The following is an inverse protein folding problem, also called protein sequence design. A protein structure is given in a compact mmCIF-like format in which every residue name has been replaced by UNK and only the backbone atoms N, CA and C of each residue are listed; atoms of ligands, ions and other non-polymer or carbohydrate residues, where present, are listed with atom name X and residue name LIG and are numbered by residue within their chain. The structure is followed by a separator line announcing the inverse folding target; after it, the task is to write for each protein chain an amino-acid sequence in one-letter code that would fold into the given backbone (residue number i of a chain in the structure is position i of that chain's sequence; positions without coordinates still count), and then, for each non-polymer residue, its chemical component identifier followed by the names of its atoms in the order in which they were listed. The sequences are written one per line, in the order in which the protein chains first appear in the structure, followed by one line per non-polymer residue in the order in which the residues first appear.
data_IF_019081444248
#
_entry.id   IF_019081444248
#
_cell.length_a   1.000
_cell.length_b   1.000
_cell.length_c   1.000
_cell.angle_alpha   90.00
_cell.angle_beta   90.00
_cell.angle_gamma   90.00
#
_symmetry.space_group_name_H-M   'P 1'
#
loop_
_entity.id
_entity.type
_entity.pdbx_description
1 polymer ?
#
# COMPACT_ATOMS: atom_id res chain seq x y z
N UNK A 1 29.55 -18.02 -17.50
CA UNK A 1 30.09 -17.25 -16.46
C UNK A 1 29.48 -15.64 -16.20
N UNK A 2 28.51 -15.90 -14.64
CA UNK A 2 28.10 -14.55 -15.01
C UNK A 2 28.57 -14.25 -13.61
N UNK A 3 29.50 -13.16 -13.50
CA UNK A 3 30.38 -12.79 -12.54
C UNK A 3 28.99 -11.88 -11.35
N UNK A 4 28.96 -12.34 -10.23
CA UNK A 4 28.49 -12.05 -8.86
C UNK A 4 28.65 -10.73 -8.85
N UNK A 5 28.26 -9.85 -8.53
CA UNK A 5 28.44 -8.71 -7.67
C UNK A 5 28.49 -8.63 -6.29
N UNK A 6 29.80 -8.47 -6.03
CA UNK A 6 30.17 -8.32 -4.75
C UNK A 6 29.23 -7.21 -3.97
N UNK A 7 28.62 -8.08 -2.62
CA UNK A 7 27.60 -7.02 -2.26
C UNK A 7 28.83 -6.70 -1.12
N UNK A 8 28.68 -4.99 -1.56
CA UNK A 8 29.92 -4.60 -0.99
C UNK A 8 29.44 -3.87 1.06
N UNK A 9 29.14 -4.90 1.65
CA UNK A 9 28.31 -4.81 2.61
C UNK A 9 27.48 -3.81 3.35
N UNK A 10 27.57 -2.78 2.40
CA UNK A 10 26.67 -1.59 2.93
C UNK A 10 25.07 -1.21 1.93
N UNK A 11 24.42 -0.34 2.26
CA UNK A 11 23.20 -0.02 1.35
C UNK A 11 23.11 0.94 -0.15
N UNK A 12 22.78 1.11 -1.01
CA UNK A 12 22.81 1.88 -2.18
C UNK A 12 23.98 1.61 -2.94
N UNK A 13 24.14 2.98 -3.77
CA UNK A 13 24.84 3.02 -4.85
C UNK A 13 26.29 3.60 -4.79
N UNK A 14 26.80 4.11 -3.67
CA UNK A 14 27.82 4.65 -3.37
C UNK A 14 27.84 4.16 -2.05
N UNK A 15 29.29 4.15 -1.14
CA UNK A 15 30.02 4.33 0.11
C UNK A 15 29.42 4.99 0.84
N UNK A 16 29.18 4.56 2.12
CA UNK A 16 28.38 5.33 3.46
C UNK A 16 29.39 6.74 3.46
N UNK A 17 28.97 8.14 3.41
CA UNK A 17 29.32 9.46 3.89
C UNK A 17 30.74 8.79 5.19
N UNK A 18 30.20 8.35 5.97
CA UNK A 18 30.06 8.28 7.42
C UNK A 18 29.62 7.14 8.17
N UNK A 19 29.89 6.28 9.08
CA UNK A 19 29.79 5.42 9.61
C UNK A 19 29.50 5.42 11.16
N UNK A 20 29.89 6.64 11.19
CA UNK A 20 30.07 7.20 13.01
C UNK A 20 28.70 6.72 13.64
N UNK A 21 28.33 6.55 14.66
CA UNK A 21 26.96 6.71 15.10
C UNK A 21 26.95 8.21 16.30
N UNK A 22 25.58 8.23 16.45
CA UNK A 22 25.32 9.26 17.25
C UNK A 22 25.90 9.55 18.35
N UNK A 23 26.62 11.07 18.65
CA UNK A 23 26.81 11.42 20.14
C UNK A 23 25.91 11.34 21.40
N UNK A 24 25.96 11.17 22.31
CA UNK A 24 24.95 11.59 23.41
C UNK A 24 23.97 12.55 23.28
N UNK A 25 24.90 14.24 22.78
CA UNK A 25 23.82 15.31 22.27
C UNK A 25 23.21 15.11 21.18
N UNK A 26 23.21 14.16 20.23
CA UNK A 26 22.33 14.04 19.21
C UNK A 26 21.32 13.03 19.64
N UNK A 27 21.34 11.90 20.34
CA UNK A 27 20.36 11.13 20.99
C UNK A 27 19.38 12.20 21.70
N UNK A 28 20.34 13.43 22.70
CA UNK A 28 19.07 14.28 23.49
C UNK A 28 18.46 14.98 22.07
N UNK A 29 18.92 15.43 21.35
CA UNK A 29 18.31 16.37 20.51
C UNK A 29 17.19 15.59 19.72
N UNK A 30 17.57 14.37 19.20
CA UNK A 30 16.62 13.60 18.50
C UNK A 30 15.37 13.49 19.83
N UNK A 31 15.36 13.26 20.24
CA UNK A 31 14.30 13.37 21.49
C UNK A 31 13.78 14.36 21.93
N UNK A 32 13.82 15.68 21.68
CA UNK A 32 13.56 16.90 21.17
C UNK A 32 12.73 16.63 20.02
N UNK A 33 13.06 16.18 18.86
CA UNK A 33 12.59 16.46 17.54
C UNK A 33 11.56 15.29 17.60
N UNK A 34 11.40 14.34 18.19
CA UNK A 34 10.48 13.17 18.87
C UNK A 34 9.16 14.11 19.38
N UNK A 35 9.45 14.40 20.57
CA UNK A 35 8.57 15.19 21.30
C UNK A 35 7.83 16.33 20.64
N UNK A 36 8.98 17.30 19.55
CA UNK A 36 7.85 18.14 18.60
C UNK A 36 7.36 17.43 17.51
N UNK A 37 7.15 16.67 17.34
CA UNK A 37 6.74 15.87 16.10
C UNK A 37 5.25 15.94 16.82
N UNK A 38 5.34 14.89 18.20
CA UNK A 38 4.11 14.39 18.67
C UNK A 38 3.29 15.65 19.08
N UNK A 39 4.11 16.49 19.46
CA UNK A 39 3.14 17.70 20.30
C UNK A 39 2.10 18.44 19.00
N UNK A 40 3.16 18.34 17.76
CA UNK A 40 2.36 18.37 16.21
C UNK A 40 1.36 17.98 16.14
N UNK A 41 1.01 16.79 16.65
CA UNK A 41 0.29 15.72 16.40
C UNK A 41 0.39 14.99 15.27
N UNK A 42 1.69 14.33 15.05
CA UNK A 42 1.75 13.91 14.01
C UNK A 42 1.53 12.49 13.63
N UNK A 43 1.78 11.69 15.01
CA UNK A 43 1.28 10.42 15.42
C UNK A 43 -0.09 10.09 15.86
N UNK A 44 -0.17 9.13 15.12
CA UNK A 44 -1.98 8.31 15.16
C UNK A 44 -1.86 7.40 16.89
N UNK A 45 -2.89 8.04 17.13
CA UNK A 45 -3.54 7.34 18.64
C UNK A 45 -3.89 5.92 18.12
N UNK A 46 -3.64 4.99 19.33
CA UNK A 46 -3.78 3.31 19.15
C UNK A 46 -5.30 2.93 18.64
N UNK A 47 -6.55 3.92 19.46
CA UNK A 47 -7.57 3.60 18.80
C UNK A 47 -7.49 4.09 17.15
N UNK A 48 -7.02 4.77 16.42
CA UNK A 48 -6.95 5.00 14.99
C UNK A 48 -6.36 3.99 14.71
N UNK A 49 -4.66 3.20 15.04
CA UNK A 49 -4.60 2.14 15.02
C UNK A 49 -5.46 1.08 14.53
N UNK A 50 -6.04 0.74 15.42
CA UNK A 50 -6.91 -0.55 15.34
C UNK A 50 -7.99 -0.41 14.65
N UNK A 51 -8.35 1.00 14.41
CA UNK A 51 -9.81 0.90 13.52
C UNK A 51 -9.08 0.97 11.80
N UNK A 52 -8.42 1.15 11.97
CA UNK A 52 -7.42 1.15 10.28
C UNK A 52 -7.04 -0.29 10.33
N UNK A 53 -6.77 -1.24 11.32
CA UNK A 53 -6.39 -2.78 11.24
C UNK A 53 -7.72 -3.23 11.06
N UNK A 54 -8.94 -3.12 11.92
CA UNK A 54 -10.12 -3.93 11.59
C UNK A 54 -10.88 -3.29 10.07
N UNK A 55 -10.83 -1.77 9.49
CA UNK A 55 -11.38 -1.61 8.11
C UNK A 55 -10.46 -2.26 7.02
N UNK A 56 -9.01 -2.73 7.33
CA UNK A 56 -8.49 -3.84 6.49
C UNK A 56 -8.90 -5.28 6.46
N UNK A 57 -9.44 -5.79 6.97
CA UNK A 57 -9.71 -6.87 8.01
C UNK A 57 -10.65 -7.26 7.34
N UNK A 58 -11.89 -5.75 6.86
CA UNK A 58 -13.04 -5.90 6.73
C UNK A 58 -12.69 -6.25 5.33
N UNK A 59 -11.96 -4.92 4.57
CA UNK A 59 -11.77 -4.56 3.24
C UNK A 59 -10.96 -5.88 2.96
N UNK A 60 -10.80 -6.45 3.28
CA UNK A 60 -10.07 -8.26 3.10
C UNK A 60 -10.66 -8.95 2.62
N UNK A 61 -11.79 -9.27 3.75
CA UNK A 61 -13.01 -10.26 3.71
C UNK A 61 -13.80 -10.28 2.47
N UNK A 62 -14.29 -8.72 2.03
CA UNK A 62 -15.38 -7.88 1.39
C UNK A 62 -14.14 -8.58 0.10
N UNK A 63 -13.03 -8.28 -0.49
CA UNK A 63 -12.20 -8.64 -1.87
C UNK A 63 -12.11 -9.66 -2.10
N UNK A 64 -12.47 -10.96 -1.17
CA UNK A 64 -12.20 -12.45 -1.35
C UNK A 64 -13.67 -12.98 -1.54
N UNK A 65 -14.28 -12.54 -0.99
CA UNK A 65 -15.99 -12.53 -1.19
C UNK A 65 -16.16 -12.14 -3.18
N UNK A 66 -15.92 -11.07 -2.83
CA UNK A 66 -16.16 -10.51 -4.45
C UNK A 66 -16.02 -11.52 -5.33
N UNK A 67 -14.05 -11.78 -5.25
CA UNK A 67 -13.25 -12.37 -6.37
C UNK A 67 -14.19 -14.13 -6.51
N UNK A 68 -14.86 -14.80 -5.20
CA UNK A 68 -15.47 -16.41 -5.21
C UNK A 68 -16.68 -16.22 -5.87
N UNK A 69 -17.43 -14.86 -5.83
CA UNK A 69 -18.87 -14.53 -6.41
C UNK A 69 -18.30 -14.54 -8.26
N UNK A 70 -17.48 -13.47 -8.37
CA UNK A 70 -16.89 -13.25 -9.85
C UNK A 70 -16.44 -14.85 -10.36
N UNK A 71 -15.86 -15.23 -9.68
CA UNK A 71 -15.00 -16.28 -10.37
C UNK A 71 -16.26 -17.68 -10.52
N UNK A 72 -17.52 -17.41 -9.77
CA UNK A 72 -18.11 -18.77 -9.82
C UNK A 72 -19.55 -17.82 -11.28
N UNK A 73 -19.17 -17.08 -10.92
CA UNK A 73 -20.17 -16.43 -12.75
C UNK A 73 -19.48 -16.27 -13.95
N UNK A 74 -17.99 -16.58 -13.79
CA UNK A 74 -17.29 -16.20 -14.90
C UNK A 74 -17.36 -17.99 -15.59
N UNK A 75 -18.45 -18.83 -15.00
CA UNK A 75 -18.12 -20.23 -15.24
C UNK A 75 -17.54 -21.03 -14.99
N UNK A 76 -16.32 -20.96 -13.84
CA UNK A 76 -15.58 -22.07 -13.06
C UNK A 76 -16.32 -22.97 -12.17
N UNK A 77 -15.91 -24.30 -12.74
CA UNK A 77 -16.39 -25.14 -11.56
C UNK A 77 -15.90 -25.11 -9.68
N UNK A 78 -16.68 -25.50 -9.06
CA UNK A 78 -16.85 -25.23 -7.79
C UNK A 78 -15.37 -25.32 -6.87
N UNK A 79 -14.46 -26.25 -7.64
CA UNK A 79 -13.19 -26.41 -7.00
C UNK A 79 -12.45 -25.14 -6.91
N UNK A 80 -12.31 -24.13 -8.19
CA UNK A 80 -11.98 -23.16 -8.52
C UNK A 80 -12.64 -22.12 -7.60
N UNK A 81 -13.93 -22.26 -7.72
CA UNK A 81 -14.79 -21.02 -6.74
C UNK A 81 -14.52 -21.06 -4.71
N UNK A 82 -13.78 -22.66 -4.69
CA UNK A 82 -13.28 -22.33 -3.15
C UNK A 82 -11.79 -22.44 -2.80
N UNK A 83 -10.91 -22.20 -3.94
CA UNK A 83 -10.01 -22.25 -4.14
C UNK A 83 -9.78 -20.17 -4.65
N UNK A 84 -10.63 -19.73 -5.09
CA UNK A 84 -10.58 -18.44 -5.73
C UNK A 84 -10.35 -17.40 -4.46
N UNK A 85 -8.95 -16.69 -4.97
CA UNK A 85 -8.95 -15.60 -3.60
C UNK A 85 -8.33 -14.02 -4.64
N UNK A 86 -8.17 -13.21 -3.77
CA UNK A 86 -7.65 -12.35 -3.75
C UNK A 86 -6.57 -11.14 -2.41
N UNK A 87 -6.25 -10.61 -2.80
CA UNK A 87 -5.30 -10.03 -1.68
C UNK A 87 -4.86 -8.78 -1.66
N UNK A 88 -5.14 -7.89 -0.28
CA UNK A 88 -4.97 -6.78 -0.46
C UNK A 88 -3.15 -6.46 0.30
N UNK A 89 -2.55 -5.27 -0.18
CA UNK A 89 -1.12 -4.58 0.20
C UNK A 89 -1.66 -3.34 0.50
N UNK A 90 -1.23 -2.79 1.25
CA UNK A 90 -1.29 -1.36 1.72
C UNK A 90 0.21 -0.68 0.92
N UNK A 91 0.07 0.38 0.49
CA UNK A 91 1.55 1.09 -0.08
C UNK A 91 1.41 1.99 0.66
N UNK A 92 2.83 3.32 0.09
CA UNK A 92 2.10 4.92 0.78
C UNK A 92 2.73 5.10 2.25
N UNK A 93 1.93 6.01 2.47
CA UNK A 93 2.39 6.51 3.53
C UNK A 93 2.33 5.94 5.02
N UNK A 94 0.94 5.23 4.96
CA UNK A 94 0.52 4.03 6.01
C UNK A 94 1.71 2.77 5.70
N UNK A 95 1.54 2.11 4.49
CA UNK A 95 2.44 1.11 4.73
C UNK A 95 3.94 1.57 5.48
N UNK A 96 4.63 2.83 4.89
CA UNK A 96 5.98 3.36 5.42
C UNK A 96 5.92 3.79 6.70
N UNK A 97 5.02 3.45 7.67
CA UNK A 97 4.28 4.26 8.57
C UNK A 97 4.81 5.74 9.06
N UNK A 98 4.54 6.45 8.38
CA UNK A 98 4.85 7.80 8.68
C UNK A 98 3.39 8.67 7.84
N UNK A 99 2.57 8.15 8.35
CA UNK A 99 0.85 8.81 8.03
C UNK A 99 0.51 9.08 9.73
N UNK A 100 -0.27 10.41 9.79
CA UNK A 100 -0.72 10.68 10.55
C UNK A 100 -2.63 10.44 10.73
N UNK A 101 -2.91 11.66 11.95
CA UNK A 101 -4.20 11.15 11.85
C UNK A 101 -4.99 11.58 10.80
N UNK A 102 -6.35 10.99 10.18
CA UNK A 102 -6.88 11.88 8.70
C UNK A 102 -6.65 11.10 7.90
N UNK A 103 -5.34 10.60 8.06
CA UNK A 103 -4.61 10.01 6.50
C UNK A 103 -5.26 8.93 5.79
N UNK A 104 -5.54 9.20 4.73
CA UNK A 104 -6.17 7.69 3.89
C UNK A 104 -5.08 6.83 4.09
N UNK A 105 -5.59 5.36 3.53
CA UNK A 105 -5.10 4.26 3.19
C UNK A 105 -4.98 3.79 1.80
N UNK A 106 -3.31 4.40 1.42
CA UNK A 106 -3.48 3.39 0.28
C UNK A 106 -3.25 2.14 0.22
N UNK A 107 -4.48 1.22 -0.52
CA UNK A 107 -4.59 -0.13 -0.90
C UNK A 107 -4.11 -0.43 -2.47
N UNK A 108 -3.89 -1.81 -2.84
CA UNK A 108 -3.77 -2.74 -3.86
C UNK A 108 -4.12 -3.61 -3.44
N UNK A 109 -5.31 -3.70 -4.39
CA UNK A 109 -6.22 -5.19 -4.50
C UNK A 109 -5.45 -6.19 -5.88
N UNK A 110 -5.37 -7.51 -5.57
CA UNK A 110 -4.73 -7.89 -6.66
C UNK A 110 -5.99 -8.93 -6.34
N UNK A 111 -6.05 -9.32 -7.56
CA UNK A 111 -7.00 -10.21 -8.74
C UNK A 111 -6.96 -10.89 -9.65
N UNK A 112 -7.79 -12.36 -9.69
CA UNK A 112 -7.19 -12.99 -10.74
C UNK A 112 -7.78 -12.97 -12.31
N UNK A 113 -7.61 -13.36 -13.59
CA UNK A 113 -7.08 -13.19 -15.20
C UNK A 113 -8.70 -12.69 -15.00
N UNK A 114 -9.43 -13.29 -14.99
CA UNK A 114 -11.26 -13.52 -15.72
C UNK A 114 -11.62 -12.68 -14.77
N UNK A 115 -11.01 -11.67 -13.61
CA UNK A 115 -11.84 -10.30 -12.61
C UNK A 115 -11.33 -9.26 -13.34
N UNK A 116 -11.53 -8.70 -14.30
CA UNK A 116 -11.11 -7.46 -15.35
C UNK A 116 -11.78 -6.03 -14.86
N UNK A 117 -11.13 -5.22 -15.13
CA UNK A 117 -11.18 -3.77 -14.11
C UNK A 117 -12.56 -3.49 -14.28
N UNK A 118 -12.81 -3.14 -15.78
CA UNK A 118 -13.71 -2.42 -16.15
C UNK A 118 -15.13 -3.23 -15.28
N UNK A 119 -15.17 -4.57 -15.88
CA UNK A 119 -16.54 -5.43 -15.64
C UNK A 119 -16.75 -5.28 -14.04
N UNK A 120 -15.61 -6.30 -13.61
CA UNK A 120 -15.80 -6.58 -12.32
C UNK A 120 -15.23 -5.30 -11.06
N UNK A 121 -14.16 -5.39 -11.26
CA UNK A 121 -13.62 -3.89 -10.36
C UNK A 121 -14.32 -2.92 -10.03
N UNK A 122 -14.44 -1.52 -11.18
CA UNK A 122 -15.22 -0.74 -11.43
C UNK A 122 -16.64 -0.50 -10.98
N UNK A 123 -17.19 -1.48 -11.61
CA UNK A 123 -18.65 -2.04 -11.56
C UNK A 123 -19.29 -3.21 -10.60
N UNK A 124 -18.70 -4.35 -10.38
CA UNK A 124 -19.10 -5.25 -9.28
C UNK A 124 -18.93 -5.23 -7.96
N UNK A 125 -17.35 -4.86 -7.98
CA UNK A 125 -17.02 -4.57 -6.69
C UNK A 125 -17.66 -3.01 -5.92
N UNK A 126 -17.46 -2.12 -6.91
CA UNK A 126 -18.77 -1.19 -6.71
C UNK A 126 -19.47 -1.17 -6.31
N UNK A 127 -20.77 -1.84 -7.36
CA UNK A 127 -21.83 -2.30 -6.36
C UNK A 127 -22.10 -3.00 -4.60
N UNK A 128 -20.97 -3.98 -4.70
CA UNK A 128 -21.35 -4.95 -3.81
C UNK A 128 -20.89 -4.29 -2.35
N UNK A 129 -19.82 -3.52 -2.58
CA UNK A 129 -19.41 -2.44 -1.52
C UNK A 129 -20.28 -1.15 -0.98
N UNK A 130 -21.47 -0.87 -2.17
CA UNK A 130 -22.64 0.43 -1.98
C UNK A 130 -24.05 -0.27 -1.85
N UNK A 131 -23.54 -1.29 -1.22
CA UNK A 131 -24.59 -2.26 -0.75
C UNK A 131 -24.46 -2.40 1.07
N UNK A 132 -22.89 -2.18 1.46
CA UNK A 132 -22.22 -2.18 3.02
C UNK A 132 -22.44 -0.70 3.62
N UNK A 133 -23.52 -1.30 4.43
CA UNK A 133 -24.23 -0.06 5.15
C UNK A 133 -23.07 0.80 6.15
N UNK A 134 -21.70 0.28 6.30
CA UNK A 134 -20.30 0.88 6.72
C UNK A 134 -19.77 1.76 5.62
N UNK A 135 -20.10 1.52 4.09
CA UNK A 135 -19.30 2.37 3.48
C UNK A 135 -19.54 3.73 3.00
N UNK A 136 -19.10 4.67 2.69
CA UNK A 136 -19.81 5.62 2.51
C UNK A 136 -18.68 6.65 1.49
N UNK A 137 -19.11 7.55 0.42
CA UNK A 137 -18.52 8.23 -0.05
C UNK A 137 -18.00 7.56 -1.30
N UNK A 138 -18.51 6.63 -1.62
CA UNK A 138 -17.74 5.79 -2.55
C UNK A 138 -17.64 6.42 -3.99
N UNK A 139 -16.76 6.64 -4.98
CA UNK A 139 -16.60 7.20 -5.64
C UNK A 139 -15.61 6.53 -6.75
N UNK A 140 -15.56 5.94 -8.20
CA UNK A 140 -14.65 5.39 -9.09
C UNK A 140 -14.22 6.40 -10.03
N UNK A 141 -12.34 6.32 -10.31
CA UNK A 141 -12.22 7.49 -11.20
C UNK A 141 -11.30 6.09 -12.01
N UNK A 142 -11.95 5.89 -13.08
CA UNK A 142 -11.11 4.86 -13.75
C UNK A 142 -10.24 5.58 -14.91
N UNK A 143 -10.26 6.66 -15.10
CA UNK A 143 -9.49 7.67 -16.62
C UNK A 143 -8.47 8.23 -15.82
N UNK A 144 -8.29 7.76 -14.52
CA UNK A 144 -6.56 8.27 -13.71
C UNK A 144 -5.65 7.99 -14.22
N UNK A 145 -4.10 8.42 -14.11
CA UNK A 145 -2.85 7.69 -14.63
C UNK A 145 -2.86 6.17 -14.02
N UNK A 146 -3.35 6.10 -13.00
CA UNK A 146 -3.54 5.21 -12.03
C UNK A 146 -4.39 5.19 -11.12
N UNK A 147 -5.49 4.24 -12.41
CA UNK A 147 -6.93 3.89 -12.02
C UNK A 147 -7.38 3.28 -10.51
N UNK A 148 -8.59 3.98 -9.79
CA UNK A 148 -8.68 3.84 -8.38
C UNK A 148 -9.98 4.30 -7.96
N UNK A 149 -10.51 3.38 -7.05
CA UNK A 149 -11.75 3.47 -6.51
C UNK A 149 -11.72 3.99 -5.00
N UNK A 150 -11.91 5.17 -4.71
CA UNK A 150 -12.02 5.96 -3.82
C UNK A 150 -13.36 5.73 -2.56
N UNK A 151 -13.07 5.62 -1.83
CA UNK A 151 -14.38 5.34 -0.75
C UNK A 151 -14.33 6.06 0.67
N UNK A 152 -15.08 5.63 1.96
CA UNK A 152 -14.78 5.57 3.27
C UNK A 152 -15.23 4.23 3.49
N UNK A 153 -14.56 3.53 4.44
CA UNK A 153 -15.33 1.69 5.64
C UNK A 153 -14.70 2.26 6.74
N UNK A 154 -16.06 2.51 7.18
CA UNK A 154 -16.16 2.65 9.12
C UNK A 154 -15.54 4.28 8.90
N UNK A 155 -16.05 5.71 8.17
CA UNK A 155 -15.16 6.70 8.26
C UNK A 155 -13.60 6.54 8.01
N UNK A 156 -12.95 5.69 7.93
CA UNK A 156 -11.79 5.87 7.14
C UNK A 156 -11.34 5.68 5.81
N UNK A 157 -10.80 6.51 5.24
CA UNK A 157 -10.67 6.96 4.00
C UNK A 157 -9.65 5.98 3.36
N UNK A 158 -9.86 5.04 2.23
CA UNK A 158 -9.12 4.37 1.28
C UNK A 158 -8.89 4.96 -0.04
N UNK A 159 -7.55 4.43 -0.80
CA UNK A 159 -7.93 4.56 -2.27
C UNK A 159 -7.43 2.72 -2.24
N UNK A 160 -8.51 2.42 -2.82
CA UNK A 160 -8.17 1.08 -3.69
C UNK A 160 -7.81 0.91 -5.13
N UNK A 161 -6.66 0.80 -5.38
CA UNK A 161 -6.06 0.22 -6.94
C UNK A 161 -6.59 -0.92 -6.98
N UNK A 162 -6.49 -1.17 -8.21
CA UNK A 162 -6.56 -3.18 -9.26
C UNK A 162 -5.30 -3.30 -9.33
N UNK A 163 -4.73 -4.48 -9.53
CA UNK A 163 -3.84 -5.13 -10.02
C UNK A 163 -4.31 -6.41 -10.55
N UNK A 164 -4.72 -7.02 -11.87
CA UNK A 164 -5.45 -8.21 -12.70
C UNK A 164 -3.79 -8.88 -12.82
N UNK A 165 -3.89 -10.03 -12.15
CA UNK A 165 -2.60 -10.67 -12.72
C UNK A 165 -3.31 -12.12 -13.44
N UNK A 166 -2.05 -12.52 -14.82
CA UNK A 166 -2.34 -13.99 -15.35
C UNK A 166 -2.51 -14.51 -14.69
N UNK A 167 -3.07 -14.71 -13.52
CA UNK A 167 -3.44 -15.83 -12.65
C UNK A 167 -4.76 -16.46 -12.74
N UNK A 168 -5.18 -18.27 -12.45
CA UNK A 168 -6.72 -18.20 -12.62
C UNK A 168 -6.89 -18.13 -10.80
N UNK A 169 -5.78 -18.53 -10.19
CA UNK A 169 -6.44 -18.34 -8.47
C UNK A 169 -5.06 -17.61 -8.13
N UNK A 170 -4.75 -16.56 -7.03
CA UNK A 170 -4.05 -15.95 -7.08
C UNK A 170 -3.50 -17.03 -5.57
N UNK A 171 -2.22 -16.52 -5.58
CA UNK A 171 -1.88 -17.49 -3.90
C UNK A 171 -1.27 -16.99 -3.12
N UNK A 172 -1.76 -17.52 -1.72
CA UNK A 172 -1.49 -16.87 -0.72
C UNK A 172 -0.20 -16.55 -0.18
N UNK A 173 1.40 -16.91 -0.78
CA UNK A 173 2.08 -16.58 -0.42
C UNK A 173 2.59 -15.87 -1.61
N UNK A 174 1.79 -15.05 -2.58
CA UNK A 174 2.47 -14.47 -3.30
C UNK A 174 3.15 -12.78 -3.55
N UNK A 175 4.73 -12.91 -3.67
CA UNK A 175 5.26 -11.96 -3.52
C UNK A 175 5.60 -10.88 -4.07
N UNK A 176 4.60 -9.57 -4.31
CA UNK A 176 5.08 -8.85 -5.33
C UNK A 176 6.49 -7.87 -5.37
N UNK A 177 7.82 -8.94 -4.59
CA UNK A 177 8.98 -7.89 -5.06
C UNK A 177 9.32 -8.94 -6.27
N UNK A 178 9.00 -10.15 -7.13
CA UNK A 178 9.56 -10.57 -7.81
C UNK A 178 8.65 -10.00 -9.23
N UNK A 179 10.18 -9.84 -10.04
CA UNK A 179 9.68 -9.17 -11.13
C UNK A 179 8.57 -10.18 -12.06
N UNK A 180 8.16 -11.23 -12.10
CA UNK A 180 7.48 -12.06 -12.80
C UNK A 180 5.97 -11.57 -13.05
N UNK A 181 5.77 -11.02 -11.48
CA UNK A 181 4.56 -10.44 -11.35
C UNK A 181 4.09 -9.65 -12.39
N UNK A 182 4.90 -8.77 -13.26
CA UNK A 182 4.73 -8.26 -14.38
C UNK A 182 5.10 -8.73 -15.85
N UNK A 183 4.84 -9.73 -16.12
CA UNK A 183 4.60 -10.89 -17.31
C UNK A 183 3.15 -10.40 -17.39
N UNK A 184 2.90 -10.49 -18.28
CA UNK A 184 1.22 -10.56 -19.49
C UNK A 184 0.21 -9.82 -18.39
N UNK A 185 0.52 -8.44 -18.02
CA UNK A 185 -0.23 -7.60 -17.58
C UNK A 185 -0.29 -6.53 -17.75
N UNK A 186 -1.46 -5.56 -18.36
CA UNK A 186 -1.39 -4.29 -18.70
C UNK A 186 -0.74 -2.93 -18.39
N UNK A 187 -0.89 -1.99 -18.69
CA UNK A 187 0.03 -0.92 -18.49
C UNK A 187 -0.53 -0.32 -16.96
N UNK A 188 -2.02 -0.23 -17.25
CA UNK A 188 -2.71 0.20 -15.41
C UNK A 188 -2.29 -0.47 -14.67
N UNK A 189 -2.07 -2.11 -14.58
CA UNK A 189 -1.90 -2.96 -13.75
C UNK A 189 -0.43 -2.96 -13.17
N UNK A 190 0.70 -2.84 -14.18
CA UNK A 190 2.48 -2.01 -13.96
C UNK A 190 1.91 -1.14 -12.72
N UNK A 191 1.25 0.19 -12.82
CA UNK A 191 1.21 1.45 -12.19
C UNK A 191 0.84 1.09 -10.97
N UNK A 192 -0.37 0.29 -11.12
CA UNK A 192 -1.07 -0.23 -9.79
C UNK A 192 -0.44 -0.81 -9.16
N UNK A 193 0.80 -2.16 -9.16
CA UNK A 193 2.19 -2.62 -8.75
C UNK A 193 2.56 -1.51 -8.03
N UNK A 194 3.12 -0.93 -8.81
CA UNK A 194 4.35 0.51 -8.63
C UNK A 194 4.60 0.72 -7.30
N UNK A 195 3.14 0.89 -6.75
CA UNK A 195 3.04 1.68 -5.21
C UNK A 195 3.60 0.86 -4.49
N UNK A 196 2.75 -0.59 -3.97
CA UNK A 196 3.80 -1.58 -3.10
C UNK A 196 4.95 -2.05 -3.65
N UNK A 197 5.27 -1.68 -4.83
CA UNK A 197 6.91 -2.38 -5.24
C UNK A 197 8.09 -1.31 -4.90
N UNK A 198 7.51 0.27 -4.89
CA UNK A 198 8.54 1.22 -4.27
C UNK A 198 8.35 1.42 -3.05
N UNK A 199 7.04 0.79 -2.53
CA UNK A 199 7.17 1.22 -0.83
C UNK A 199 8.05 0.58 -0.35
N UNK A 200 7.95 -0.90 -0.63
CA UNK A 200 8.83 -2.28 0.40
C UNK A 200 10.05 -1.74 -0.03
N UNK A 201 10.69 -1.85 -1.64
CA UNK A 201 11.92 -1.29 -2.07
C UNK A 201 12.55 -0.27 -0.81
N UNK A 202 11.73 1.03 -0.88
CA UNK A 202 12.04 1.60 0.00
C UNK A 202 12.40 1.83 1.70
N UNK A 203 11.65 0.45 2.13
CA UNK A 203 12.08 -0.57 3.49
C UNK A 203 13.08 -0.79 3.23
N UNK A 204 13.14 -2.04 2.26
CA UNK A 204 14.85 -2.47 2.43
C UNK A 204 15.40 -2.12 2.06
N UNK A 205 15.95 -1.17 1.78
CA UNK A 205 16.72 -0.07 1.16
C UNK A 205 17.55 1.10 2.21
N UNK A 206 16.86 1.04 3.72
CA UNK A 206 17.10 1.87 4.54
C UNK A 206 17.87 0.94 5.45
N UNK A 207 18.78 1.40 6.09
CA UNK A 207 19.55 0.87 7.23
C UNK A 207 19.09 0.70 8.63
N UNK A 208 18.37 1.83 8.61
CA UNK A 208 17.08 1.81 9.67
C UNK A 208 16.20 2.57 10.44
N UNK A 209 14.97 1.74 9.93
CA UNK A 209 13.41 2.00 9.57
C UNK A 209 13.05 3.43 10.67
N UNK A 210 13.15 2.79 11.95
CA UNK A 210 12.77 3.88 12.63
C UNK A 210 13.45 5.71 12.60
N UNK A 211 14.58 5.63 12.31
CA UNK A 211 14.98 6.92 11.87
C UNK A 211 14.69 7.07 10.77
N UNK A 212 14.54 6.26 9.64
CA UNK A 212 14.03 7.02 8.42
C UNK A 212 12.18 7.42 8.49
N UNK A 213 11.48 6.79 9.37
CA UNK A 213 10.52 7.47 9.67
C UNK A 213 10.15 8.80 10.66
N UNK A 214 11.37 8.74 11.34
CA UNK A 214 11.50 9.88 12.52
C UNK A 214 11.55 11.13 11.44
N UNK A 215 12.70 10.79 10.51
CA UNK A 215 13.23 11.91 9.56
C UNK A 215 12.08 12.30 8.63
N UNK A 216 11.60 11.11 7.70
CA UNK A 216 10.81 11.42 6.35
C UNK A 216 9.32 12.32 7.76
N UNK A 217 8.86 11.97 8.62
CA UNK A 217 7.40 12.97 9.32
C UNK A 217 7.78 13.95 9.38
N UNK A 218 9.32 14.30 10.20
CA UNK A 218 10.05 15.79 10.36
C UNK A 218 9.97 16.33 8.88
N UNK A 219 10.90 15.93 7.89
CA UNK A 219 10.84 16.31 6.38
C UNK A 219 9.27 16.86 5.95
N UNK A 220 8.18 15.70 6.17
CA UNK A 220 7.13 15.98 5.14
C UNK A 220 6.54 17.54 5.99
N UNK A 221 6.40 17.04 7.46
CA UNK A 221 5.79 18.75 8.07
C UNK A 221 6.38 19.50 8.03
N UNK A 222 7.59 19.82 7.43
CA UNK A 222 8.49 20.78 7.43
C UNK A 222 8.64 21.47 5.72
N UNK A 223 7.66 20.85 5.02
CA UNK A 223 7.88 20.70 3.53
C UNK A 223 6.34 21.35 3.44
N UNK A 224 5.53 20.58 4.03
CA UNK A 224 3.81 21.31 4.17
C UNK A 224 4.32 23.02 4.92
N UNK A 225 4.78 22.70 5.94
CA UNK A 225 4.74 24.31 6.94
C UNK A 225 5.68 25.42 5.81
N UNK A 226 6.26 24.70 4.91
CA UNK A 226 7.09 25.74 4.17
C UNK A 226 6.53 26.11 2.36
N UNK A 227 5.08 25.28 2.10
CA UNK A 227 4.74 25.46 1.09
C UNK A 227 5.26 24.62 -0.38
N UNK A 228 6.20 23.53 0.38
CA UNK A 228 6.93 22.80 -0.76
C UNK A 228 6.41 21.59 -0.63
N UNK A 229 5.70 20.92 -0.58
CA UNK A 229 5.36 19.69 -0.40
C UNK A 229 3.49 19.41 -1.65
N UNK A 230 4.18 19.23 -2.59
CA UNK A 230 3.06 19.34 -4.02
C UNK A 230 3.56 18.11 -4.71
N UNK A 231 2.92 17.63 -5.26
CA UNK A 231 3.37 16.61 -6.42
C UNK A 231 2.60 17.59 -7.77
N UNK A 232 1.19 17.94 -7.13
CA UNK A 232 0.49 18.86 -8.57
C UNK A 232 1.10 20.42 -8.79
#
# INVERSE_FOLDING_TARGET
MSKGKSNNGYLGVTEPISLSGPTEKDVLQTAEVEKYLTDAGLYESQEEAVSREEVLGKLDQAVKSWIKKATRLSGYGEQFVQEANAKIFTFGSYRLGVHGPGADIDTLCVGPRHATRNEYFFRWLHDMLAEMPEVSELHPVPDAHVPVLGFKLNGISIDLLYANLAHVVIPEDLDLSQDSILHNVDEQTVRSLNGCRVTDQILRLVPNIPSFRTTLRFIRYWGKRRGVYSNV
#
